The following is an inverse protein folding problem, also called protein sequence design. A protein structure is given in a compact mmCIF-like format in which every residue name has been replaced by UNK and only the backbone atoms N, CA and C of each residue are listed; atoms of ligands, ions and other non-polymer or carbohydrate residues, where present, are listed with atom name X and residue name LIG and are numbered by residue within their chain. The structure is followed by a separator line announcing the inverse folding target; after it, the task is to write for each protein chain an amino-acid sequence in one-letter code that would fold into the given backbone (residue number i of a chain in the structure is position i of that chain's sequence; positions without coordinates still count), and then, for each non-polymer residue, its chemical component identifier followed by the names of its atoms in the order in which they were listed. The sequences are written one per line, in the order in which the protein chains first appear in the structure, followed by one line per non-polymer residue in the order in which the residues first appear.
data_IF_660380712493
#
_entry.id   IF_660380712493
#
_cell.length_a   1.000
_cell.length_b   1.000
_cell.length_c   1.000
_cell.angle_alpha   90.00
_cell.angle_beta   90.00
_cell.angle_gamma   90.00
#
_symmetry.space_group_name_H-M   'P 1'
#
loop_
_entity.id
_entity.type
_entity.pdbx_description
1 polymer ?
#
# COMPACT_ATOMS: atom_id res chain seq x y z
N UNK A 1 3.69 -1.02 -19.36
CA UNK A 1 3.52 -0.74 -21.17
C UNK A 1 1.27 -1.18 -20.58
N UNK A 2 0.94 0.04 -20.67
CA UNK A 2 -0.73 -0.78 -20.60
C UNK A 2 -1.20 -1.00 -22.23
N UNK A 3 -1.20 -1.90 -22.77
CA UNK A 3 -1.90 -2.71 -24.07
C UNK A 3 -3.25 -1.75 -23.89
N UNK A 4 -3.60 -0.81 -25.17
CA UNK A 4 -4.82 -0.64 -25.68
C UNK A 4 -6.11 -1.25 -24.82
N UNK A 5 -5.96 -1.02 -23.28
CA UNK A 5 -7.42 -1.25 -22.95
C UNK A 5 -8.57 -0.02 -22.68
N UNK A 6 -9.50 -0.06 -23.61
CA UNK A 6 -10.77 1.14 -23.37
C UNK A 6 -10.96 0.81 -22.57
N UNK A 7 -10.48 2.32 -21.37
CA UNK A 7 -11.27 2.48 -20.10
C UNK A 7 -12.42 3.10 -19.87
N UNK A 8 -13.06 3.77 -21.04
CA UNK A 8 -13.95 4.52 -21.19
C UNK A 8 -15.36 3.49 -20.59
N UNK A 9 -16.11 4.20 -20.10
CA UNK A 9 -17.84 3.56 -19.82
C UNK A 9 -17.37 2.69 -18.37
N UNK A 10 -16.56 2.71 -17.73
CA UNK A 10 -15.58 1.62 -17.04
C UNK A 10 -16.43 1.83 -15.25
N UNK A 11 -16.32 1.07 -14.77
CA UNK A 11 -17.04 1.37 -13.26
C UNK A 11 -15.44 1.28 -12.35
N UNK A 12 -15.43 2.38 -11.74
CA UNK A 12 -13.78 2.85 -10.97
C UNK A 12 -14.12 3.05 -9.30
N UNK A 13 -13.10 2.51 -8.48
CA UNK A 13 -12.98 2.63 -7.44
C UNK A 13 -12.18 4.05 -7.44
N UNK A 14 -11.96 4.74 -6.67
CA UNK A 14 -11.47 5.83 -6.06
C UNK A 14 -11.00 6.20 -4.66
N UNK A 15 -9.64 6.27 -4.44
CA UNK A 15 -8.82 6.23 -3.03
C UNK A 15 -7.18 6.10 -2.96
N UNK A 16 -7.00 6.54 -1.78
CA UNK A 16 -5.51 5.86 -1.96
C UNK A 16 -4.77 4.41 -1.78
N UNK A 17 -5.47 3.70 -1.28
CA UNK A 17 -5.75 2.28 -1.66
C UNK A 17 -4.39 1.80 -0.72
N UNK A 18 -3.41 2.72 0.65
CA UNK A 18 -2.11 2.31 0.83
C UNK A 18 -2.45 1.21 1.60
N UNK A 19 -1.99 0.10 1.58
CA UNK A 19 -2.09 -0.97 2.61
C UNK A 19 -3.00 -1.91 1.28
N UNK A 20 -3.90 -1.92 0.87
CA UNK A 20 -4.66 -2.84 0.29
C UNK A 20 -5.36 -3.61 1.59
N UNK A 21 -6.26 -2.85 2.12
CA UNK A 21 -6.41 -3.69 3.48
C UNK A 21 -7.89 -4.37 3.23
N UNK A 22 -8.27 -5.07 4.19
CA UNK A 22 -9.70 -6.00 3.90
C UNK A 22 -10.53 -5.32 3.49
N UNK A 23 -11.14 -3.81 3.91
CA UNK A 23 -11.93 -3.41 3.75
C UNK A 23 -12.11 -2.28 2.37
N UNK A 24 -10.28 -2.32 1.73
CA UNK A 24 -10.07 -1.61 0.10
C UNK A 24 -10.75 -3.09 -0.18
N UNK A 25 -10.48 -4.13 -0.18
CA UNK A 25 -11.09 -5.63 -1.18
C UNK A 25 -12.47 -5.49 -0.77
N UNK A 26 -13.25 -5.11 0.02
CA UNK A 26 -14.72 -5.10 -0.13
C UNK A 26 -15.29 -4.23 -1.34
N UNK A 27 -14.51 -3.17 -1.22
CA UNK A 27 -14.82 -1.68 -2.38
C UNK A 27 -14.72 -2.86 -3.58
N UNK A 28 -13.69 -3.26 -3.88
CA UNK A 28 -13.06 -3.72 -5.04
C UNK A 28 -14.16 -4.97 -5.79
N UNK A 29 -14.45 -5.65 -4.49
CA UNK A 29 -15.18 -6.89 -4.79
C UNK A 29 -16.83 -6.28 -5.21
N UNK A 30 -17.19 -5.45 -4.54
CA UNK A 30 -18.28 -4.57 -4.91
C UNK A 30 -18.30 -4.01 -6.63
N UNK A 31 -17.34 -3.44 -6.76
CA UNK A 31 -16.71 -2.45 -7.98
C UNK A 31 -16.90 -3.82 -9.17
N UNK A 32 -16.29 -4.93 -8.73
CA UNK A 32 -15.76 -5.98 -10.27
C UNK A 32 -17.75 -6.18 -9.91
N UNK A 33 -18.28 -6.74 -9.15
CA UNK A 33 -19.47 -7.38 -9.39
C UNK A 33 -20.45 -6.61 -10.24
N UNK A 34 -20.45 -5.26 -10.07
CA UNK A 34 -20.95 -3.95 -10.88
C UNK A 34 -20.91 -4.03 -12.08
N UNK A 35 -19.36 -4.19 -12.39
CA UNK A 35 -18.67 -4.30 -13.84
C UNK A 35 -19.42 -5.18 -14.30
N UNK A 36 -19.36 -6.16 -13.80
CA UNK A 36 -19.85 -7.70 -14.60
C UNK A 36 -21.01 -7.89 -14.61
N UNK A 37 -22.04 -7.03 -13.77
CA UNK A 37 -23.40 -7.14 -14.19
C UNK A 37 -23.42 -6.17 -15.30
N UNK A 38 -22.79 -5.23 -15.49
CA UNK A 38 -23.33 -3.62 -16.04
C UNK A 38 -22.33 -3.98 -18.09
N UNK A 39 -21.66 -5.48 -17.99
CA UNK A 39 -20.69 -5.60 -18.84
C UNK A 39 -19.39 -4.65 -19.36
N UNK A 40 -18.98 -4.42 -18.15
CA UNK A 40 -18.04 -2.97 -18.39
C UNK A 40 -16.36 -3.65 -17.53
N UNK A 41 -15.84 -2.52 -17.41
CA UNK A 41 -14.88 -2.64 -17.16
C UNK A 41 -14.40 -2.40 -16.01
N UNK A 42 -13.61 -2.77 -14.78
CA UNK A 42 -13.55 -2.29 -13.02
C UNK A 42 -12.02 -1.58 -13.40
N UNK A 43 -12.09 -0.91 -12.89
CA UNK A 43 -10.79 0.14 -13.28
C UNK A 43 -10.40 0.61 -11.42
N UNK A 44 -9.28 0.57 -11.11
CA UNK A 44 -8.79 1.60 -9.89
C UNK A 44 -8.20 2.69 -9.93
N UNK A 45 -9.06 3.97 -9.48
CA UNK A 45 -8.10 5.31 -9.61
C UNK A 45 -7.27 5.61 -8.29
N UNK A 46 -5.85 5.72 -8.33
CA UNK A 46 -4.84 5.57 -6.62
C UNK A 46 -4.31 6.79 -7.40
N UNK A 47 -3.24 7.22 -5.68
CA UNK A 47 -2.92 8.49 -5.94
C UNK A 47 -0.79 7.97 -6.14
N UNK A 48 0.05 8.69 -6.77
CA UNK A 48 1.54 8.57 -6.01
C UNK A 48 2.07 9.24 -6.90
N UNK A 49 3.09 10.51 -6.00
CA UNK A 49 2.90 9.42 -4.34
C UNK A 49 1.06 9.98 -3.72
N UNK A 50 1.13 9.84 -2.14
CA UNK A 50 0.23 9.65 -1.58
C UNK A 50 0.32 10.61 -1.32
N UNK A 51 -0.85 11.76 -1.04
CA UNK A 51 -1.88 13.06 -0.74
C UNK A 51 -0.82 13.60 0.60
N UNK A 52 -0.82 12.56 1.74
CA UNK A 52 -0.33 12.72 2.72
C UNK A 52 0.89 12.72 3.08
N UNK A 53 1.54 12.16 2.25
CA UNK A 53 3.76 11.92 1.96
C UNK A 53 4.17 13.19 1.13
N UNK A 54 3.05 13.70 0.16
CA UNK A 54 2.91 14.92 -0.57
C UNK A 54 3.25 16.26 0.54
N UNK A 55 2.03 16.11 1.38
CA UNK A 55 1.99 17.41 2.28
C UNK A 55 2.99 17.59 3.60
N UNK A 56 3.05 16.03 4.12
CA UNK A 56 4.16 15.92 5.05
C UNK A 56 5.21 15.23 4.84
N UNK A 57 6.28 16.18 3.94
CA UNK A 57 7.51 16.37 3.64
C UNK A 57 8.37 15.59 5.04
N UNK A 58 8.26 16.60 6.11
CA UNK A 58 9.12 16.29 7.44
C UNK A 58 8.69 14.72 7.60
N UNK A 59 7.94 13.98 7.45
CA UNK A 59 7.11 12.57 7.76
C UNK A 59 7.58 11.69 6.76
N UNK A 60 8.81 11.29 6.68
CA UNK A 60 9.18 10.20 6.09
C UNK A 60 8.27 9.02 6.65
N UNK A 61 8.36 8.07 5.52
CA UNK A 61 8.26 6.55 5.90
C UNK A 61 6.81 6.36 6.23
N UNK A 62 5.53 7.18 5.96
CA UNK A 62 4.61 6.77 6.09
C UNK A 62 3.45 5.35 5.42
N UNK A 63 4.38 5.06 4.43
CA UNK A 63 3.54 4.17 3.71
C UNK A 63 3.05 2.66 4.18
N UNK A 64 2.43 2.23 4.23
CA UNK A 64 2.05 0.70 4.58
C UNK A 64 2.77 -0.53 3.56
N UNK A 65 2.38 0.43 2.29
CA UNK A 65 2.57 -0.39 1.00
C UNK A 65 3.16 0.45 -0.25
N UNK A 66 4.74 -0.36 -0.65
CA UNK A 66 5.23 1.07 -1.93
C UNK A 66 4.54 0.44 -3.25
N UNK A 67 4.50 1.27 -4.22
CA UNK A 67 3.57 1.36 -5.46
C UNK A 67 4.20 -0.14 -6.08
N UNK A 68 4.97 -0.50 -6.12
CA UNK A 68 4.85 -1.98 -7.25
C UNK A 68 4.43 -3.03 -6.43
N UNK A 69 4.48 -2.74 -4.86
CA UNK A 69 4.04 -3.92 -4.21
C UNK A 69 2.07 -3.56 -4.19
N UNK A 70 1.63 -2.13 -4.27
CA UNK A 70 0.44 -1.82 -4.09
C UNK A 70 -0.25 -2.16 -5.43
N UNK A 71 0.55 -1.92 -6.60
CA UNK A 71 0.15 -2.08 -8.34
C UNK A 71 -0.22 -3.90 -8.49
N UNK A 72 0.57 -4.42 -7.96
CA UNK A 72 0.46 -6.01 -7.88
C UNK A 72 -0.56 -6.33 -7.10
N UNK A 73 -0.65 -6.26 -5.75
CA UNK A 73 -2.50 -6.19 -4.87
C UNK A 73 -3.33 -5.78 -5.75
N UNK A 74 -3.41 -4.75 -6.64
CA UNK A 74 -4.58 -4.22 -7.13
C UNK A 74 -4.94 -5.20 -8.30
N UNK A 75 -3.71 -5.61 -9.32
CA UNK A 75 -3.81 -6.42 -9.85
C UNK A 75 -4.56 -7.83 -9.46
N UNK A 76 -3.88 -8.50 -8.59
CA UNK A 76 -4.73 -9.29 -7.89
C UNK A 76 -5.42 -9.51 -7.12
N UNK A 77 -6.57 -8.14 -7.13
CA UNK A 77 -7.33 -7.93 -6.82
C UNK A 77 -8.55 -7.73 -8.26
N UNK A 78 -8.04 -8.10 -9.24
CA UNK A 78 -8.05 -8.32 -10.23
C UNK A 78 -9.17 -7.25 -11.07
N UNK A 79 -8.42 -6.08 -10.84
CA UNK A 79 -8.97 -4.76 -11.35
C UNK A 79 -8.35 -4.90 -12.39
N UNK A 80 -8.96 -4.48 -14.09
CA UNK A 80 -8.77 -4.76 -15.28
C UNK A 80 -7.16 -3.89 -15.75
N UNK A 81 -7.80 -2.74 -14.48
CA UNK A 81 -6.87 -1.36 -15.05
C UNK A 81 -6.43 -0.57 -13.57
N UNK A 82 -5.66 0.20 -13.77
CA UNK A 82 -5.10 0.97 -12.44
C UNK A 82 -4.83 2.34 -12.87
N UNK A 83 -5.73 3.62 -12.79
CA UNK A 83 -4.80 4.46 -12.77
C UNK A 83 -4.54 5.45 -11.92
N UNK A 84 -3.56 5.56 -12.44
CA UNK A 84 -2.29 6.44 -11.46
C UNK A 84 -2.50 7.74 -11.54
N UNK A 85 -2.95 8.66 -10.62
CA UNK A 85 -3.08 9.97 -10.59
C UNK A 85 -1.68 10.20 -9.96
N UNK A 86 -0.73 11.17 -10.63
CA UNK A 86 0.75 11.56 -10.56
C UNK A 86 0.17 13.14 -9.48
N UNK A 87 0.44 12.91 -8.40
CA UNK A 87 0.29 13.87 -7.42
C UNK A 87 1.43 14.66 -7.03
N UNK A 88 1.26 15.91 -7.35
CA UNK A 88 2.14 16.56 -7.70
C UNK A 88 1.26 18.57 -6.83
N UNK A 89 2.42 19.11 -7.36
CA UNK A 89 1.70 20.91 -6.77
C UNK A 89 0.67 21.14 -7.99
N UNK A 90 1.21 20.85 -8.76
CA UNK A 90 -0.45 21.35 -10.05
C UNK A 90 -1.51 20.71 -9.30
N UNK A 91 -0.99 18.94 -9.05
CA UNK A 91 -2.72 18.22 -9.48
C UNK A 91 -3.12 18.79 -7.80
N UNK A 92 -2.08 19.01 -6.90
CA UNK A 92 -2.60 19.44 -5.35
C UNK A 92 -3.50 20.44 -5.26
N UNK A 93 -3.41 21.59 -6.42
CA UNK A 93 -4.56 22.50 -7.06
C UNK A 93 -5.14 22.18 -7.46
N UNK A 94 -5.94 21.48 -8.08
CA UNK A 94 -7.03 20.82 -8.70
C UNK A 94 -8.51 21.19 -7.38
N UNK A 95 -9.37 21.84 -7.92
CA UNK A 95 -10.50 21.70 -7.50
C UNK A 95 -11.26 20.52 -7.43
N UNK A 96 -11.91 20.22 -6.82
CA UNK A 96 -12.86 18.90 -6.42
C UNK A 96 -13.71 18.74 -8.35
N UNK A 97 -14.03 19.71 -8.53
CA UNK A 97 -15.13 20.09 -9.90
C UNK A 97 -14.19 19.62 -10.74
N UNK A 98 -12.83 20.29 -11.02
CA UNK A 98 -11.58 20.08 -11.82
C UNK A 98 -11.35 18.98 -11.96
N UNK A 99 -11.37 17.99 -10.73
CA UNK A 99 -10.97 16.96 -10.49
C UNK A 99 -12.15 15.79 -11.30
N UNK A 100 -13.68 16.02 -10.58
CA UNK A 100 -14.76 15.41 -11.32
C UNK A 100 -14.89 15.31 -13.10
N UNK A 101 -14.71 17.06 -13.81
CA UNK A 101 -14.62 16.74 -15.01
C UNK A 101 -13.54 15.84 -16.11
N UNK A 102 -12.32 16.53 -15.52
CA UNK A 102 -11.19 16.05 -16.18
C UNK A 102 -10.52 14.68 -15.91
N UNK A 103 -10.95 13.82 -14.40
CA UNK A 103 -10.69 12.40 -14.39
C UNK A 103 -11.64 11.52 -14.37
N UNK A 104 -12.86 11.99 -13.67
CA UNK A 104 -13.88 11.08 -13.63
C UNK A 104 -14.59 11.03 -15.13
N UNK A 105 -14.61 12.10 -15.46
CA UNK A 105 -16.27 13.13 -16.79
C UNK A 105 -14.83 12.59 -18.67
N UNK A 106 -14.14 13.01 -18.47
CA UNK A 106 -13.20 13.31 -19.55
C UNK A 106 -12.29 11.86 -19.94
N UNK A 107 -11.44 12.04 -18.90
CA UNK A 107 -10.43 10.49 -19.30
C UNK A 107 -11.36 9.56 -18.92
N UNK A 108 -11.79 9.35 -17.85
CA UNK A 108 -12.43 7.58 -17.65
C UNK A 108 -14.11 7.47 -18.04
N UNK A 109 -14.64 8.39 -18.41
CA UNK A 109 -15.97 8.53 -18.50
C UNK A 109 -17.00 7.09 -17.97
N UNK A 110 -16.26 7.90 -16.68
CA UNK A 110 -16.79 6.48 -15.49
C UNK A 110 -18.38 6.71 -15.74
N UNK A 111 -18.85 5.20 -15.68
CA UNK A 111 -20.03 4.78 -15.48
C UNK A 111 -21.04 4.88 -14.21
N UNK A 112 -19.60 4.44 -13.17
CA UNK A 112 -19.93 4.25 -11.58
C UNK A 112 -18.73 4.62 -10.91
N UNK A 113 -18.87 5.50 -10.14
CA UNK A 113 -17.74 5.61 -8.97
C UNK A 113 -17.95 5.15 -7.61
N UNK A 114 -16.99 4.19 -6.91
CA UNK A 114 -16.98 3.48 -5.90
C UNK A 114 -16.39 4.21 -4.94
N UNK A 115 -16.65 4.49 -3.80
CA UNK A 115 -15.03 5.83 -2.76
C UNK A 115 -15.32 5.46 -1.28
N UNK A 116 -15.03 5.33 -0.23
CA UNK A 116 -15.21 4.72 1.41
C UNK A 116 -16.13 5.79 1.36
N UNK A 117 -16.89 5.64 2.93
CA UNK A 117 -17.68 6.58 3.15
C UNK A 117 -16.87 8.37 3.80
N UNK A 118 -15.67 7.97 4.08
CA UNK A 118 -14.99 9.25 4.50
C UNK A 118 -14.34 9.95 3.41
N UNK A 119 -14.26 9.59 1.71
CA UNK A 119 -13.54 9.96 0.56
C UNK A 119 -13.64 11.39 0.79
N UNK A 120 -12.77 12.16 0.74
CA UNK A 120 -12.47 14.01 0.50
C UNK A 120 -11.37 14.14 -0.96
N UNK A 121 -11.49 14.79 -1.46
CA UNK A 121 -10.82 15.11 -2.61
C UNK A 121 -10.81 16.52 -3.26
N UNK A 122 -10.21 17.08 -4.16
CA UNK A 122 -9.76 18.24 -4.70
C UNK A 122 -8.65 19.13 -3.25
N UNK A 123 -8.33 20.18 -4.04
CA UNK A 123 -7.92 21.36 -3.05
C UNK A 123 -8.40 21.38 -1.80
N UNK A 124 -7.50 21.31 -1.21
CA UNK A 124 -7.61 21.40 0.58
C UNK A 124 -9.17 20.53 1.24
N UNK A 125 -9.40 19.25 0.02
CA UNK A 125 -10.19 18.15 0.76
C UNK A 125 -11.69 18.91 0.21
N UNK A 126 -11.84 19.65 0.00
CA UNK A 126 -13.38 20.57 0.05
C UNK A 126 -14.03 19.78 -1.14
N UNK A 127 -13.80 19.00 -1.95
CA UNK A 127 -14.54 17.74 -2.58
C UNK A 127 -14.82 16.59 -1.93
N UNK A 128 -16.47 16.44 -1.82
CA UNK A 128 -17.39 15.41 -1.18
C UNK A 128 -18.06 14.32 -1.89
N UNK A 129 -18.29 13.39 -1.10
CA UNK A 129 -19.49 12.50 -1.89
C UNK A 129 -20.51 13.74 -2.57
N UNK A 130 -21.53 14.04 -1.25
CA UNK A 130 -22.36 14.53 -1.82
C UNK A 130 -22.32 15.73 -3.29
N UNK A 131 -21.06 16.36 -3.77
CA UNK A 131 -20.53 16.87 -4.70
C UNK A 131 -20.74 16.11 -5.85
N UNK A 132 -19.73 14.64 -5.24
CA UNK A 132 -19.89 13.71 -6.13
C UNK A 132 -20.99 13.20 -6.87
N UNK A 133 -22.11 13.08 -5.77
CA UNK A 133 -23.35 12.86 -6.85
C UNK A 133 -24.32 13.49 -7.00
N UNK A 134 -24.18 15.27 -6.86
CA UNK A 134 -24.55 16.29 -7.70
C UNK A 134 -24.03 16.06 -9.18
N UNK A 135 -22.77 16.07 -9.09
CA UNK A 135 -22.19 16.09 -10.43
C UNK A 135 -22.52 14.77 -11.15
N UNK A 136 -22.67 13.36 -10.86
CA UNK A 136 -23.15 12.02 -11.13
C UNK A 136 -24.56 12.22 -11.99
N UNK A 137 -25.67 12.83 -11.35
CA UNK A 137 -26.37 13.58 -12.39
C UNK A 137 -26.18 14.61 -13.28
N UNK A 138 -25.77 15.37 -13.37
CA UNK A 138 -24.97 16.40 -14.43
C UNK A 138 -24.46 15.21 -15.40
N UNK A 139 -23.84 14.90 -15.28
CA UNK A 139 -22.64 14.07 -16.31
C UNK A 139 -23.23 12.13 -16.36
N UNK A 140 -24.55 11.91 -15.46
CA UNK A 140 -24.72 10.53 -15.83
C UNK A 140 -23.77 9.55 -15.38
N UNK A 141 -22.97 9.81 -14.42
CA UNK A 141 -22.48 8.63 -13.67
C UNK A 141 -23.69 8.54 -12.55
N UNK A 142 -23.49 6.73 -11.87
CA UNK A 142 -23.67 6.90 -10.78
C UNK A 142 -22.56 6.77 -9.42
N UNK A 143 -23.01 7.33 -7.82
CA UNK A 143 -22.18 6.96 -7.37
C UNK A 143 -22.65 6.37 -6.03
N UNK A 144 -22.00 5.31 -5.51
CA UNK A 144 -21.64 4.53 -4.61
C UNK A 144 -20.51 4.75 -3.50
N UNK A 145 -21.06 5.07 -2.30
CA UNK A 145 -20.68 5.32 -0.73
C UNK A 145 -20.83 4.27 -0.15
N UNK A 146 -19.55 3.24 -0.10
CA UNK A 146 -19.65 1.96 0.78
C UNK A 146 -18.74 2.50 2.41
N UNK A 147 -20.03 2.19 2.89
CA UNK A 147 -19.50 1.43 4.35
C UNK A 147 -18.51 0.34 4.37
N UNK A 148 -17.50 0.60 4.64
CA UNK A 148 -16.73 -0.22 5.37
C UNK A 148 -17.55 -1.07 6.39
N UNK A 149 -17.45 -2.38 6.04
CA UNK A 149 -17.86 -3.69 6.70
C UNK A 149 -17.22 -3.64 8.19
N UNK A 150 -18.15 -3.58 9.31
CA UNK A 150 -17.19 -3.86 11.24
C UNK A 150 -17.18 -5.66 10.84
N UNK A 151 -16.53 -5.93 9.89
CA UNK A 151 -16.01 -7.05 10.46
C UNK A 151 -15.37 -7.70 12.12
N UNK A 152 -16.18 -8.33 12.85
CA UNK A 152 -16.48 -8.74 13.89
C UNK A 152 -15.21 -7.41 15.06
N UNK A 153 -16.30 -6.13 15.07
CA UNK A 153 -15.97 -5.59 16.21
C UNK A 153 -14.83 -4.47 15.70
N UNK A 154 -13.96 -5.04 14.61
CA UNK A 154 -12.83 -4.35 14.50
C UNK A 154 -12.78 -3.07 13.40
N UNK A 155 -12.48 -1.89 13.13
CA UNK A 155 -12.77 -0.94 12.37
C UNK A 155 -11.53 -0.79 11.76
N UNK A 156 -11.25 -1.03 10.53
CA UNK A 156 -10.53 -1.58 9.36
C UNK A 156 -10.16 -0.07 8.46
N UNK A 157 -8.67 0.60 8.78
CA UNK A 157 -8.54 1.55 8.40
C UNK A 157 -6.87 1.53 7.84
N UNK A 158 -6.36 2.32 7.51
CA UNK A 158 -4.47 2.66 7.18
C UNK A 158 -4.13 3.26 8.80
N UNK A 159 -4.84 4.11 8.86
CA UNK A 159 -4.18 4.69 10.33
C UNK A 159 -4.16 3.36 11.37
N UNK A 160 -5.51 2.88 11.48
CA UNK A 160 -5.09 1.55 12.52
C UNK A 160 -3.87 0.68 12.40
N UNK A 161 -3.74 0.56 10.87
CA UNK A 161 -2.63 -0.46 10.17
C UNK A 161 -1.28 0.03 10.91
N UNK A 162 -0.95 1.42 10.55
CA UNK A 162 0.16 1.98 11.05
C UNK A 162 0.22 2.21 12.26
N UNK A 163 -0.29 2.20 13.00
CA UNK A 163 -0.30 2.27 14.14
C UNK A 163 0.28 0.79 15.26
N UNK A 164 -0.85 -0.05 14.58
CA UNK A 164 -0.41 -1.51 14.57
C UNK A 164 1.72 -1.90 14.09
N UNK A 165 1.42 -1.71 12.96
CA UNK A 165 2.99 -1.76 12.55
C UNK A 165 4.17 -0.94 14.12
N UNK A 166 3.71 0.02 14.03
CA UNK A 166 4.47 1.17 14.70
C UNK A 166 4.60 0.83 16.17
N UNK A 167 3.33 -0.04 16.63
CA UNK A 167 3.40 -0.77 18.41
C UNK A 167 4.34 -2.30 17.94
N UNK A 168 4.35 -2.64 16.70
CA UNK A 168 5.29 -4.19 16.40
C UNK A 168 4.02 -5.18 16.13
N UNK A 169 2.79 -4.97 16.55
CA UNK A 169 1.85 -5.75 16.61
C UNK A 169 1.64 -6.33 14.67
N UNK A 170 2.13 -6.73 14.34
CA UNK A 170 2.49 -7.63 12.93
C UNK A 170 1.17 -8.66 13.18
N UNK A 171 0.81 -9.07 13.88
CA UNK A 171 -0.04 -9.88 13.75
C UNK A 171 -1.52 -9.93 13.50
N UNK A 172 -2.11 -7.84 14.45
CA UNK A 172 -2.78 -7.48 14.08
C UNK A 172 -3.33 -7.12 12.27
N UNK A 173 -1.95 -6.41 12.41
CA UNK A 173 -1.79 -6.12 10.40
C UNK A 173 -2.43 -7.10 9.65
N UNK A 174 -1.44 -8.11 10.41
CA UNK A 174 -1.98 -9.10 8.87
C UNK A 174 -3.45 -9.84 8.77
N UNK A 175 -3.83 -9.84 9.86
CA UNK A 175 -5.30 -10.19 10.16
C UNK A 175 -6.28 -8.78 9.48
N UNK A 176 -5.93 -7.52 9.78
CA UNK A 176 -6.26 -6.16 8.77
C UNK A 176 -6.18 -6.27 7.36
N UNK A 177 -4.84 -6.76 6.96
CA UNK A 177 -4.39 -6.57 5.72
C UNK A 177 -5.31 -7.82 4.79
N UNK A 178 -4.91 -9.06 4.99
CA UNK A 178 -5.38 -10.35 5.07
C UNK A 178 -4.35 -10.88 4.33
N UNK A 179 -3.34 -10.53 4.36
CA UNK A 179 -2.28 -11.12 4.33
C UNK A 179 -0.79 -10.64 5.22
N UNK A 180 0.59 -11.60 5.42
CA UNK A 180 1.60 -10.84 5.92
C UNK A 180 1.88 -8.95 5.53
N UNK A 181 2.28 -8.94 6.41
CA UNK A 181 2.90 -6.92 5.64
C UNK A 181 3.92 -7.69 5.43
N UNK A 182 4.48 -6.39 4.39
CA UNK A 182 6.06 -6.65 3.44
C UNK A 182 6.50 -5.22 3.28
N UNK A 183 7.77 -5.73 3.23
CA UNK A 183 8.37 -4.88 2.68
C UNK A 183 9.58 -4.84 1.99
N UNK A 184 9.56 -4.16 0.37
CA UNK A 184 10.46 -4.81 -0.35
C UNK A 184 11.61 -3.82 -0.83
N UNK A 185 12.60 -4.14 -0.20
CA UNK A 185 13.93 -2.91 -0.39
C UNK A 185 15.68 -3.69 -1.30
N UNK A 186 16.11 -2.74 -1.55
CA UNK A 186 17.36 -3.20 -1.68
C UNK A 186 18.24 -4.14 -0.34
N UNK A 187 19.41 -4.80 -1.27
CA UNK A 187 20.16 -5.38 0.53
C UNK A 187 21.15 -4.60 0.03
N UNK A 188 21.57 -4.44 1.19
CA UNK A 188 22.82 -3.61 1.60
C UNK A 188 24.24 -4.27 1.99
N UNK A 189 25.43 -4.08 1.89
CA UNK A 189 27.00 -4.62 2.58
C UNK A 189 26.84 -4.29 3.83
N UNK A 190 26.32 -4.99 4.69
CA UNK A 190 26.85 -5.26 6.19
C UNK A 190 28.46 -5.56 6.65
N UNK A 191 29.29 -4.93 7.79
CA UNK A 191 30.48 -5.27 8.11
C UNK A 191 30.73 -6.91 7.94
N UNK A 192 29.70 -7.84 7.79
CA UNK A 192 30.22 -8.84 7.55
C UNK A 192 30.64 -9.87 8.54
N UNK A 193 30.15 -9.25 10.28
CA UNK A 193 30.95 -9.38 11.39
C UNK A 193 29.86 -10.75 11.29
N UNK A 194 29.01 -11.26 11.10
CA UNK A 194 28.23 -12.93 10.84
C UNK A 194 28.67 -14.18 10.02
N UNK A 195 29.27 -13.55 9.29
CA UNK A 195 30.56 -14.39 8.59
C UNK A 195 31.54 -15.14 9.24
N UNK A 196 32.00 -14.90 10.49
CA UNK A 196 33.11 -15.77 11.30
C UNK A 196 32.02 -16.67 12.27
N UNK A 197 30.81 -16.06 12.41
CA UNK A 197 29.72 -17.39 12.87
C UNK A 197 29.14 -17.99 12.39
N UNK A 198 29.14 -18.30 10.91
CA UNK A 198 28.52 -19.50 9.99
C UNK A 198 27.14 -18.50 9.13
N UNK A 199 26.68 -17.63 10.10
CA UNK A 199 25.59 -16.62 9.68
C UNK A 199 25.15 -15.56 8.56
N UNK A 200 24.87 -16.07 7.23
CA UNK A 200 24.96 -14.46 6.29
C UNK A 200 24.12 -13.67 6.76
N UNK A 201 24.05 -12.67 7.33
CA UNK A 201 23.28 -11.59 7.65
C UNK A 201 23.22 -10.98 6.13
N UNK A 202 21.95 -10.43 6.22
CA UNK A 202 21.60 -9.17 4.60
C UNK A 202 20.85 -7.97 5.74
N UNK A 203 21.46 -6.96 5.31
CA UNK A 203 21.20 -5.81 5.73
C UNK A 203 20.22 -4.78 4.68
N UNK A 204 18.70 -4.64 5.36
CA UNK A 204 17.83 -3.78 4.61
C UNK A 204 17.65 -2.15 5.16
N UNK A 205 18.03 -1.33 4.54
CA UNK A 205 17.10 0.25 4.94
C UNK A 205 15.91 -0.07 4.50
N UNK A 206 15.27 0.32 5.40
CA UNK A 206 13.33 1.24 5.09
C UNK A 206 13.67 2.21 4.71
N UNK A 207 13.17 2.83 3.36
CA UNK A 207 13.44 3.91 2.79
C UNK A 207 12.52 5.01 2.90
N UNK A 208 10.93 4.05 2.60
CA UNK A 208 10.03 4.56 2.45
C UNK A 208 8.46 3.76 3.02
N UNK A 209 8.84 2.66 3.41
CA UNK A 209 7.59 2.16 4.15
C UNK A 209 7.78 2.43 5.92
N UNK A 210 6.54 2.54 6.48
CA UNK A 210 6.57 3.19 7.92
C UNK A 210 7.33 2.16 8.74
N UNK A 211 8.21 2.70 9.84
CA UNK A 211 9.01 1.71 10.42
C UNK A 211 8.32 1.07 11.25
N UNK A 212 8.67 -0.62 11.33
CA UNK A 212 8.20 -1.25 12.81
C UNK A 212 8.78 -0.79 13.93
N UNK A 213 8.35 -1.57 15.12
CA UNK A 213 8.70 -0.91 16.62
C UNK A 213 10.07 -1.77 16.38
N UNK A 214 11.17 -1.35 16.45
CA UNK A 214 12.09 -2.04 17.44
C UNK A 214 12.17 -2.82 17.77
N UNK A 215 12.53 -3.77 17.34
CA UNK A 215 12.96 -5.31 17.92
C UNK A 215 13.24 -6.64 16.87
N UNK A 216 12.98 -7.83 17.44
CA UNK A 216 13.25 -9.31 16.62
C UNK A 216 11.80 -9.72 15.99
N UNK A 217 12.11 -10.02 14.59
CA UNK A 217 10.69 -10.34 13.88
C UNK A 217 10.96 -12.23 13.60
N UNK A 218 9.91 -12.64 13.62
CA UNK A 218 10.11 -13.83 12.69
C UNK A 218 9.69 -13.62 10.94
N UNK A 219 10.34 -13.88 10.45
CA UNK A 219 9.96 -13.24 8.99
C UNK A 219 10.22 -14.20 7.93
N UNK A 220 9.54 -14.49 6.95
CA UNK A 220 9.98 -14.85 5.30
C UNK A 220 10.82 -14.00 4.31
N UNK A 221 11.71 -14.13 3.92
CA UNK A 221 11.77 -13.29 2.88
C UNK A 221 11.49 -13.89 1.52
N UNK A 222 11.56 -13.37 0.62
CA UNK A 222 11.76 -13.88 -1.30
C UNK A 222 12.54 -13.66 -1.63
N UNK A 223 13.27 -14.19 -1.82
CA UNK A 223 14.40 -13.78 -2.88
C UNK A 223 14.75 -14.73 -4.38
N UNK A 224 14.59 -14.45 -5.27
CA UNK A 224 14.98 -15.23 -6.56
C UNK A 224 13.81 -15.99 -6.61
N UNK A 225 12.36 -15.68 -6.34
CA UNK A 225 11.01 -16.05 -6.36
C UNK A 225 11.23 -17.18 -5.25
N UNK A 226 11.80 -17.87 -4.68
CA UNK A 226 11.59 -19.01 -3.18
C UNK A 226 11.51 -18.16 -2.16
N UNK A 227 10.64 -18.55 -1.16
CA UNK A 227 10.61 -17.79 0.21
C UNK A 227 11.41 -18.84 1.16
N UNK A 228 12.40 -18.16 1.85
CA UNK A 228 12.92 -18.68 2.97
C UNK A 228 12.51 -18.18 4.21
N UNK A 229 12.58 -19.00 5.24
CA UNK A 229 12.33 -18.54 6.53
C UNK A 229 14.05 -17.86 7.80
N UNK A 230 13.45 -16.74 8.35
CA UNK A 230 14.39 -16.38 8.85
C UNK A 230 13.85 -15.66 10.29
N UNK A 231 15.07 -14.81 10.92
CA UNK A 231 14.36 -13.98 11.71
C UNK A 231 15.05 -12.47 11.24
N UNK A 232 14.57 -11.37 11.57
CA UNK A 232 15.12 -10.04 11.41
C UNK A 232 15.03 -9.14 12.54
N UNK A 233 16.36 -8.36 12.47
CA UNK A 233 16.17 -7.84 13.64
C UNK A 233 15.89 -6.05 13.40
N UNK A 234 15.25 -5.28 13.47
CA UNK A 234 14.88 -3.85 13.44
C UNK A 234 15.78 -2.87 14.45
N UNK A 235 16.45 -2.65 13.90
CA UNK A 235 16.98 -1.40 15.27
C UNK A 235 17.90 -0.52 14.51
N UNK A 236 18.79 0.39 15.29
CA UNK A 236 20.15 1.36 15.27
C UNK A 236 21.04 -0.01 14.92
N UNK A 237 21.77 0.22 13.87
CA UNK A 237 22.71 -0.64 13.74
C UNK A 237 24.21 0.14 14.51
N UNK A 238 24.73 -0.45 14.78
CA UNK A 238 25.83 0.25 15.35
C UNK A 238 27.42 0.35 14.52
N UNK A 239 26.95 -0.36 13.06
CA UNK A 239 27.53 -0.06 11.88
C UNK A 239 27.69 0.77 11.48
N UNK A 240 26.47 1.88 11.23
CA UNK A 240 26.01 3.26 10.78
C UNK A 240 25.72 4.30 11.09
N UNK A 241 25.94 5.10 11.09
CA UNK A 241 26.02 6.25 11.91
C UNK A 241 24.88 6.44 12.90
N UNK A 242 25.21 6.88 13.93
CA UNK A 242 24.41 6.96 14.96
C UNK A 242 22.38 6.60 14.91
N UNK A 243 21.93 7.18 13.90
CA UNK A 243 20.55 7.48 13.81
C UNK A 243 20.27 6.47 12.63
N UNK A 244 21.06 5.59 12.10
CA UNK A 244 20.43 4.65 11.24
C UNK A 244 19.86 3.72 11.47
N UNK A 245 18.55 3.21 11.04
CA UNK A 245 17.84 2.46 11.54
C UNK A 245 17.61 1.63 10.62
N UNK A 246 18.11 0.27 10.59
CA UNK A 246 18.24 -1.03 9.77
C UNK A 246 17.64 -2.33 9.82
N UNK A 247 17.03 -2.89 8.83
CA UNK A 247 16.55 -4.54 9.32
C UNK A 247 17.52 -5.65 8.75
N UNK A 248 18.32 -6.20 9.99
CA UNK A 248 19.00 -6.89 9.76
C UNK A 248 18.51 -8.76 9.46
N UNK A 249 18.65 -9.17 8.80
CA UNK A 249 18.24 -10.19 8.67
C UNK A 249 19.06 -11.83 8.16
N UNK A 250 18.83 -12.42 9.19
CA UNK A 250 19.08 -13.84 9.18
C UNK A 250 18.60 -14.97 8.55
N UNK A 251 18.86 -15.77 7.93
CA UNK A 251 17.89 -17.03 6.69
C UNK A 251 18.49 -17.78 7.50
N UNK A 252 17.43 -18.80 7.65
CA UNK A 252 17.98 -20.27 8.70
C UNK A 252 18.58 -21.31 7.40
N UNK A 253 18.03 -21.14 6.10
CA UNK A 253 18.91 -21.76 5.35
C UNK A 253 20.12 -21.14 4.27
N UNK A 254 21.08 -22.15 3.61
CA UNK A 254 22.70 -20.87 2.85
C UNK A 254 21.62 -20.83 1.74
N UNK A 255 21.58 -19.42 1.53
CA UNK A 255 20.74 -18.92 -0.02
C UNK A 255 22.53 -18.51 -0.89
N UNK A 256 22.41 -18.35 -2.51
CA UNK A 256 23.64 -17.90 -3.09
C UNK A 256 23.78 -16.65 -2.10
N UNK A 257 24.53 -15.78 -2.66
CA UNK A 257 24.81 -14.39 -2.48
C UNK A 257 23.35 -12.90 -3.21
N UNK A 258 22.74 -12.88 -2.43
CA UNK A 258 21.54 -11.44 -2.75
C UNK A 258 22.11 -10.53 -2.47
N UNK A 259 23.09 -9.81 -2.03
CA UNK A 259 23.59 -8.42 -1.79
C UNK A 259 23.38 -7.78 -3.63
N UNK A 260 22.60 -6.16 -2.92
CA UNK A 260 22.55 -5.15 -4.32
C UNK A 260 20.91 -5.88 -4.99
N UNK A 261 20.89 -6.79 -4.64
CA UNK A 261 19.50 -7.44 -5.21
C UNK A 261 18.11 -6.77 -4.51
N UNK A 262 16.87 -6.68 -4.79
CA UNK A 262 16.01 -6.11 -4.55
C UNK A 262 14.98 -7.70 -3.40
N UNK A 263 14.83 -8.02 -2.07
CA UNK A 263 14.21 -8.75 -1.83
C UNK A 263 12.93 -8.58 -1.21
N UNK A 264 11.98 -9.18 -1.23
CA UNK A 264 10.60 -9.15 -0.40
C UNK A 264 10.33 -9.51 1.03
N UNK A 265 10.80 -8.97 2.15
CA UNK A 265 10.44 -9.76 3.29
C UNK A 265 9.03 -9.27 4.34
N UNK A 266 8.79 -10.83 4.38
CA UNK A 266 7.26 -10.59 4.92
C UNK A 266 7.17 -10.89 6.75
N UNK A 267 6.59 -10.09 7.67
CA UNK A 267 6.57 -9.55 8.80
C UNK A 267 5.30 -10.61 9.34
N UNK A 268 6.05 -11.85 10.15
CA UNK A 268 5.32 -12.98 10.92
C UNK A 268 4.75 -12.53 12.01
N UNK A 269 5.45 -12.44 12.86
CA UNK A 269 5.81 -12.00 14.31
C UNK A 269 6.72 -11.45 14.99
N UNK A 270 6.43 -10.62 16.55
CA UNK A 270 7.83 -9.97 17.14
C UNK A 270 7.50 -11.23 18.19
N UNK A 271 9.39 -11.38 18.18
CA UNK A 271 9.70 -12.06 19.17
C UNK A 271 9.40 -11.12 20.63
N UNK A 272 8.83 -11.62 22.07
CA UNK A 272 9.47 -11.60 23.28
C UNK A 272 11.07 -11.15 23.52
N UNK A 273 11.19 -9.58 23.67
CA UNK A 273 12.25 -9.45 24.20
C UNK A 273 12.55 -10.31 26.09
N UNK A 274 13.09 -11.26 26.14
CA UNK A 274 13.38 -11.98 27.42
C UNK A 274 14.04 -10.78 28.01
N UNK A 275 13.82 -9.89 28.72
CA UNK A 275 14.88 -9.03 29.85
C UNK A 275 14.94 -9.78 30.90
#
# INVERSE_FOLDING_TARGET
MVKNINIKKSVVAIGNFDGVHKGHQEIFKLGKKIAKKNKKKFGIVTFSPLPSEFFQKERKNIRITLDDIKIDLLKKNKADFVFICNFNKKFSQVTAEKFIENIIVNKLQASHVLVGKNFRFGHQRKGTITLLKKYGVIFNYKVLDIKLSKQKKLKISSTRIRSAIEKGNVELVSQLLGRYWSIKEKVIAGKKLGRSLGFRTANVEIKNNINPKTGVYAVKALVNNKKYSGIANFGVAPTFSRNHKVLEINLFQKIPSFYGKKIEVFFIKIGRAHV
#
